data_IF_613989228027
#
_entry.id   IF_613989228027
#
_cell.length_a   1.000
_cell.length_b   1.000
_cell.length_c   1.000
_cell.angle_alpha   90.00
_cell.angle_beta   90.00
_cell.angle_gamma   90.00
#
_symmetry.space_group_name_H-M   'P 1'
#
loop_
_entity.id
_entity.type
_entity.pdbx_description
1 polymer ?
#
# COMPACT_ATOMS: atom_id res chain seq x y z
N UNK A 1 -56.18 43.32 3.60
CA UNK A 1 -54.83 43.55 3.17
C UNK A 1 -54.02 42.16 3.98
N UNK A 2 -53.68 41.20 3.22
CA UNK A 2 -52.91 39.81 3.83
C UNK A 2 -51.99 39.29 3.66
N UNK A 3 -50.86 39.74 4.81
CA UNK A 3 -49.83 39.40 4.60
C UNK A 3 -49.34 38.01 4.84
N UNK A 4 -48.52 37.80 3.62
CA UNK A 4 -48.42 36.31 3.14
C UNK A 4 -46.90 36.49 3.54
N UNK A 5 -46.88 35.50 4.75
CA UNK A 5 -45.26 35.00 5.48
C UNK A 5 -44.44 33.84 4.49
N UNK A 6 -43.28 34.50 3.82
CA UNK A 6 -42.80 33.85 3.27
C UNK A 6 -41.64 33.31 3.99
N UNK A 7 -41.81 32.28 4.39
CA UNK A 7 -40.89 31.49 5.46
C UNK A 7 -39.84 30.80 4.36
N UNK A 8 -38.44 31.21 4.32
CA UNK A 8 -37.36 31.02 3.85
C UNK A 8 -36.67 30.06 4.82
N UNK A 9 -36.81 28.61 4.04
CA UNK A 9 -36.30 27.34 4.80
C UNK A 9 -35.18 27.22 4.06
N UNK A 10 -33.55 28.07 4.95
CA UNK A 10 -32.52 27.94 4.67
C UNK A 10 -32.03 26.44 5.00
N UNK A 11 -31.78 25.69 4.04
CA UNK A 11 -31.46 24.31 3.84
C UNK A 11 -29.52 24.77 4.18
N UNK A 12 -29.24 24.53 5.29
CA UNK A 12 -27.94 24.32 5.75
C UNK A 12 -27.77 22.70 5.58
N UNK A 13 -26.71 22.81 3.90
CA UNK A 13 -25.96 22.29 3.70
C UNK A 13 -25.15 21.48 4.82
N UNK A 14 -25.28 20.48 5.71
CA UNK A 14 -24.69 19.60 6.06
C UNK A 14 -23.52 19.15 5.51
N UNK A 15 -22.01 19.31 5.59
CA UNK A 15 -20.98 18.50 4.69
C UNK A 15 -21.03 16.90 4.95
N UNK A 16 -21.94 16.34 4.21
CA UNK A 16 -21.68 15.12 3.83
C UNK A 16 -20.34 14.12 4.37
N UNK A 17 -19.96 14.33 5.22
CA UNK A 17 -18.71 13.32 5.78
C UNK A 17 -19.42 11.91 5.02
N UNK A 18 -18.55 11.58 4.11
CA UNK A 18 -18.91 10.38 3.95
C UNK A 18 -18.30 9.27 5.04
N UNK A 19 -19.47 8.64 5.75
CA UNK A 19 -19.79 7.96 6.83
C UNK A 19 -19.34 6.36 5.75
N UNK A 20 -17.86 5.78 6.16
CA UNK A 20 -17.35 4.39 5.51
C UNK A 20 -18.86 3.53 5.69
N UNK A 21 -19.32 3.26 4.37
CA UNK A 21 -21.01 2.55 4.49
C UNK A 21 -20.82 1.49 5.33
N UNK A 22 -21.68 0.81 5.76
CA UNK A 22 -21.51 -0.74 6.16
C UNK A 22 -21.00 -1.58 5.36
N UNK A 23 -21.62 -1.48 3.90
CA UNK A 23 -21.39 -2.33 2.84
C UNK A 23 -20.00 -2.08 2.64
N UNK A 24 -19.08 -1.03 2.55
CA UNK A 24 -17.92 -0.55 2.63
C UNK A 24 -16.80 -1.25 3.46
N UNK A 25 -17.82 -1.11 5.12
CA UNK A 25 -16.82 -1.98 5.84
C UNK A 25 -16.91 -3.56 5.89
N UNK A 26 -17.94 -4.33 5.48
CA UNK A 26 -18.04 -5.50 5.07
C UNK A 26 -17.54 -6.04 4.05
N UNK A 27 -17.24 -5.50 2.62
CA UNK A 27 -16.54 -5.89 1.48
C UNK A 27 -15.00 -5.42 1.86
N UNK A 28 -14.39 -4.62 2.60
CA UNK A 28 -12.89 -4.79 3.08
C UNK A 28 -13.10 -5.86 4.37
N UNK A 29 -14.21 -6.12 5.09
CA UNK A 29 -13.91 -7.34 5.80
C UNK A 29 -13.57 -8.43 5.27
N UNK A 30 -14.48 -8.84 4.18
CA UNK A 30 -14.38 -10.25 3.31
C UNK A 30 -13.23 -10.13 2.73
N UNK A 31 -12.66 -8.99 2.20
CA UNK A 31 -11.53 -8.65 1.88
C UNK A 31 -10.22 -9.37 2.67
N UNK A 32 -10.47 -8.85 3.84
CA UNK A 32 -9.11 -9.47 5.04
C UNK A 32 -8.95 -10.32 5.86
N UNK A 33 -10.52 -11.12 5.41
CA UNK A 33 -10.32 -12.27 5.81
C UNK A 33 -9.89 -13.84 4.61
N UNK A 34 -9.40 -13.26 3.27
CA UNK A 34 -9.16 -13.69 2.77
C UNK A 34 -7.31 -13.70 2.81
N UNK A 35 -6.90 -12.99 3.11
CA UNK A 35 -5.82 -12.58 3.62
C UNK A 35 -4.60 -13.32 3.68
N UNK A 36 -5.00 -14.15 4.94
CA UNK A 36 -4.26 -15.55 5.84
C UNK A 36 -3.72 -16.61 4.63
N UNK A 37 -5.17 -17.38 3.86
CA UNK A 37 -4.95 -18.35 2.87
C UNK A 37 -3.83 -17.71 2.00
N UNK A 38 -3.43 -16.62 1.67
CA UNK A 38 -2.89 -15.81 0.28
C UNK A 38 -1.39 -15.25 0.97
N UNK A 39 -1.06 -15.65 2.41
CA UNK A 39 0.29 -15.30 3.32
C UNK A 39 0.19 -13.90 3.64
N UNK A 40 -0.95 -13.20 3.62
CA UNK A 40 -1.18 -11.70 4.11
C UNK A 40 -0.75 -11.09 2.92
N UNK A 41 -0.81 -11.36 1.55
CA UNK A 41 -0.61 -11.02 0.37
C UNK A 41 1.00 -10.13 0.23
N UNK A 42 1.84 -11.28 1.13
CA UNK A 42 3.36 -11.06 0.78
C UNK A 42 3.98 -11.76 -0.05
N UNK A 43 4.96 -11.31 -0.56
CA UNK A 43 6.13 -12.01 -1.67
C UNK A 43 7.68 -11.65 -0.89
N UNK A 44 8.19 -12.56 -0.85
CA UNK A 44 9.74 -12.88 -0.44
C UNK A 44 10.70 -11.89 -1.78
N UNK A 45 11.76 -11.54 -1.62
CA UNK A 45 12.60 -11.12 -2.48
C UNK A 45 13.10 -11.94 -3.29
N UNK A 46 13.40 -13.45 -2.71
CA UNK A 46 14.00 -14.33 -3.20
C UNK A 46 12.88 -15.03 -4.52
N UNK A 47 11.76 -14.77 -4.06
CA UNK A 47 10.58 -15.05 -4.44
C UNK A 47 10.51 -14.43 -6.13
N UNK A 48 10.43 -12.94 -5.59
CA UNK A 48 10.45 -12.02 -6.64
C UNK A 48 12.06 -12.03 -7.59
N UNK A 49 13.15 -12.46 -7.09
CA UNK A 49 14.22 -12.65 -8.15
C UNK A 49 13.98 -13.86 -8.89
N UNK A 50 13.49 -15.08 -8.20
CA UNK A 50 13.30 -16.55 -9.14
C UNK A 50 12.48 -15.96 -10.24
N UNK A 51 10.95 -15.48 -9.69
CA UNK A 51 10.24 -14.64 -11.03
C UNK A 51 11.43 -13.88 -12.28
N UNK A 52 11.89 -12.94 -11.78
CA UNK A 52 13.12 -11.71 -12.59
C UNK A 52 13.55 -13.33 -13.19
N UNK A 53 14.76 -13.83 -12.86
CA UNK A 53 15.21 -14.89 -12.95
C UNK A 53 14.72 -16.06 -14.56
N UNK A 54 13.11 -16.44 -14.25
CA UNK A 54 12.84 -17.32 -15.12
C UNK A 54 11.99 -16.34 -15.81
N UNK A 55 12.42 -15.45 -15.82
CA UNK A 55 11.63 -13.97 -17.13
C UNK A 55 10.20 -14.27 -16.98
N UNK A 56 9.44 -14.44 -16.14
CA UNK A 56 8.11 -14.72 -15.85
C UNK A 56 7.39 -13.40 -16.50
N UNK A 57 6.54 -13.02 -16.99
CA UNK A 57 5.33 -11.93 -17.22
C UNK A 57 4.48 -11.89 -16.72
N UNK A 58 4.02 -12.50 -15.54
CA UNK A 58 2.54 -12.37 -14.76
C UNK A 58 2.64 -11.60 -13.85
N UNK A 59 3.62 -10.82 -13.47
CA UNK A 59 3.70 -10.05 -12.95
C UNK A 59 4.18 -8.78 -13.07
N UNK A 60 3.96 -7.31 -12.29
CA UNK A 60 4.62 -6.17 -12.40
C UNK A 60 5.56 -5.77 -11.20
N UNK A 61 6.16 -4.97 -10.62
CA UNK A 61 6.87 -4.29 -9.42
C UNK A 61 6.93 -2.62 -9.87
N UNK A 62 5.75 -2.20 -8.91
CA UNK A 62 5.80 -0.99 -8.59
C UNK A 62 6.82 -0.42 -7.02
N UNK A 63 7.95 0.49 -7.56
CA UNK A 63 8.44 1.29 -6.39
C UNK A 63 7.05 2.41 -5.99
N UNK A 64 6.90 2.54 -4.77
CA UNK A 64 5.92 3.42 -4.21
C UNK A 64 6.88 4.03 -3.25
N UNK A 65 7.96 4.50 -3.32
CA UNK A 65 8.83 4.75 -2.15
C UNK A 65 8.60 6.74 -2.27
N UNK A 66 8.39 7.53 -1.10
CA UNK A 66 7.87 8.85 -1.64
C UNK A 66 9.22 9.63 -2.61
N UNK A 67 10.01 9.02 -2.58
CA UNK A 67 11.46 9.67 -3.71
C UNK A 67 11.61 8.80 -4.11
N UNK A 68 12.17 9.71 -5.63
CA UNK A 68 12.43 8.82 -6.50
C UNK A 68 13.35 8.10 -6.49
N UNK A 69 14.04 7.18 -7.23
CA UNK A 69 14.69 6.09 -7.32
C UNK A 69 16.18 6.57 -7.22
N UNK A 70 16.37 7.24 -8.05
CA UNK A 70 18.17 7.83 -7.97
C UNK A 70 18.24 8.40 -6.68
N UNK A 71 17.68 9.07 -6.05
CA UNK A 71 17.90 9.89 -4.73
C UNK A 71 17.82 8.59 -3.62
N UNK A 72 17.62 7.68 -4.09
CA UNK A 72 17.34 6.37 -2.73
C UNK A 72 17.90 5.18 -3.12
N UNK A 73 19.26 4.97 -3.76
CA UNK A 73 19.70 4.04 -3.57
C UNK A 73 19.63 3.26 -5.48
N UNK A 74 18.88 3.36 -6.24
CA UNK A 74 18.68 2.70 -7.10
C UNK A 74 17.49 2.39 -7.19
N UNK A 75 16.55 1.68 -8.29
CA UNK A 75 15.64 0.66 -7.71
C UNK A 75 15.76 -1.31 -8.32
N UNK A 76 14.28 -1.73 -8.09
CA UNK A 76 14.59 -3.24 -9.01
C UNK A 76 14.51 -2.74 -10.24
N UNK A 77 15.42 -3.94 -10.92
CA UNK A 77 14.81 -3.86 -12.86
C UNK A 77 13.56 -4.17 -13.07
N UNK A 78 13.20 -3.43 -14.21
CA UNK A 78 11.99 -3.17 -14.84
C UNK A 78 10.99 -2.83 -13.82
N UNK A 79 11.23 -2.28 -12.37
CA UNK A 79 10.19 -1.60 -12.03
C UNK A 79 9.33 -0.55 -12.29
N UNK A 80 8.12 -0.19 -12.17
CA UNK A 80 7.70 1.40 -12.76
C UNK A 80 7.42 2.45 -11.12
N UNK A 81 8.24 3.52 -11.13
CA UNK A 81 7.66 4.60 -10.07
C UNK A 81 6.52 5.00 -9.84
N UNK A 82 5.65 4.84 -9.31
CA UNK A 82 4.44 5.64 -8.40
C UNK A 82 4.59 6.06 -7.24
N UNK A 83 4.73 6.77 -6.46
CA UNK A 83 4.61 7.36 -4.90
C UNK A 83 3.51 6.82 -4.64
N UNK A 84 3.97 5.93 -2.88
CA UNK A 84 2.42 5.38 -2.61
C UNK A 84 0.76 6.57 -2.56
N UNK A 85 1.33 7.64 -2.05
CA UNK A 85 0.49 9.02 -2.16
C UNK A 85 -0.35 9.17 -3.34
N UNK A 86 0.26 8.80 -5.14
CA UNK A 86 -0.37 8.95 -5.97
C UNK A 86 -0.82 7.49 -6.46
N UNK A 87 -0.49 6.51 -6.10
CA UNK A 87 -0.92 5.05 -6.51
C UNK A 87 -2.84 4.92 -7.12
N UNK A 88 -3.28 5.41 -6.20
CA UNK A 88 -4.67 5.57 -6.13
C UNK A 88 -5.26 6.54 -7.56
N UNK A 89 -4.79 7.46 -7.65
CA UNK A 89 -5.06 8.73 -8.69
C UNK A 89 -5.26 7.68 -10.18
N UNK A 90 -6.21 8.62 -10.85
CA UNK A 90 -6.96 7.65 -11.94
C UNK A 90 -6.12 7.86 -13.06
N UNK A 91 -4.83 8.38 -13.09
CA UNK A 91 -3.99 8.29 -14.18
C UNK A 91 -3.37 7.32 -13.79
N UNK A 92 -2.74 6.63 -12.44
CA UNK A 92 -1.92 5.88 -11.96
C UNK A 92 -2.68 4.43 -11.77
N UNK A 93 -4.09 4.63 -11.56
CA UNK A 93 -4.43 3.37 -11.58
C UNK A 93 -4.47 2.62 -13.03
N UNK A 94 -4.37 3.53 -14.05
CA UNK A 94 -4.45 3.05 -15.23
C UNK A 94 -3.67 2.25 -16.37
N UNK A 95 -2.11 2.44 -15.18
CA UNK A 95 -1.36 1.94 -15.30
C UNK A 95 -0.92 0.65 -14.76
N UNK A 96 -1.60 0.05 -13.87
CA UNK A 96 -1.84 -0.71 -13.42
C UNK A 96 -2.19 -2.14 -14.19
N UNK A 97 -1.83 -3.44 -14.28
CA UNK A 97 -2.73 -4.78 -14.84
C UNK A 97 -3.27 -4.95 -13.77
N UNK A 98 -4.49 -5.61 -14.95
CA UNK A 98 -5.32 -6.67 -13.36
C UNK A 98 -5.55 -7.56 -14.16
N UNK A 99 -4.99 -8.23 -15.02
CA UNK A 99 -4.35 -9.96 -15.24
C UNK A 99 -3.04 -10.34 -14.44
N UNK A 100 -2.50 -9.43 -14.36
CA UNK A 100 -1.34 -9.69 -13.71
C UNK A 100 -1.19 -9.14 -12.16
N UNK A 101 0.03 -10.07 -11.11
CA UNK A 101 0.30 -9.45 -9.49
C UNK A 101 1.00 -8.24 -9.92
N UNK A 102 0.31 -7.50 -8.91
CA UNK A 102 0.71 -6.11 -8.52
C UNK A 102 2.33 -5.99 -7.27
N UNK A 103 2.91 -6.05 -7.35
CA UNK A 103 3.60 -6.12 -6.25
C UNK A 103 4.43 -4.41 -6.01
N UNK A 104 4.16 -4.53 -4.75
CA UNK A 104 4.12 -3.39 -4.14
C UNK A 104 5.91 -3.01 -3.23
N UNK A 105 6.48 -2.04 -3.52
CA UNK A 105 8.12 -2.31 -3.43
C UNK A 105 8.72 -0.40 -2.52
N UNK A 106 8.69 -0.28 -1.15
CA UNK A 106 9.03 0.97 -0.29
C UNK A 106 9.97 0.79 -0.04
N UNK A 107 10.56 1.29 1.30
CA UNK A 107 12.17 1.31 1.86
C UNK A 107 12.36 0.08 2.66
N UNK A 108 11.22 0.05 3.68
CA UNK A 108 11.37 -1.30 4.20
C UNK A 108 10.20 -2.32 4.67
N UNK A 109 9.38 -2.01 3.69
CA UNK A 109 7.79 -2.82 3.51
C UNK A 109 6.83 -2.55 4.27
N UNK A 110 7.13 -1.19 4.92
CA UNK A 110 5.61 -0.25 6.00
C UNK A 110 4.27 0.14 5.06
N UNK A 111 5.03 1.29 4.40
CA UNK A 111 3.88 2.15 3.34
C UNK A 111 3.74 1.69 2.13
N UNK A 112 4.51 0.44 1.67
CA UNK A 112 3.94 -0.06 0.58
C UNK A 112 2.16 -0.81 0.83
N UNK A 113 2.29 -1.20 2.28
CA UNK A 113 0.54 -1.62 2.68
C UNK A 113 -0.44 -0.71 3.06
N UNK A 114 -0.11 0.63 3.15
CA UNK A 114 -0.93 1.40 2.78
C UNK A 114 -2.20 1.23 1.75
N UNK A 115 -2.05 0.95 0.86
CA UNK A 115 -2.75 1.17 -0.72
C UNK A 115 -3.16 -0.33 -1.02
N UNK A 116 -3.26 -1.28 -0.37
CA UNK A 116 -2.96 -2.67 -0.14
C UNK A 116 -4.23 -3.28 -0.55
N UNK A 117 -5.20 -2.68 0.80
CA UNK A 117 -6.51 -2.71 0.75
C UNK A 117 -7.27 -2.30 -0.44
N UNK A 118 -6.93 -1.11 -0.64
CA UNK A 118 -7.97 -0.40 -1.41
C UNK A 118 -7.73 -1.19 -2.84
N UNK A 119 -6.34 -1.46 -3.43
CA UNK A 119 -5.94 -1.95 -4.94
C UNK A 119 -6.78 -2.95 -4.82
N UNK A 120 -7.02 -3.91 -4.00
CA UNK A 120 -7.60 -5.29 -3.97
C UNK A 120 -8.93 -4.88 -4.15
N UNK A 121 -9.65 -4.16 -3.18
CA UNK A 121 -11.41 -3.90 -3.64
C UNK A 121 -11.75 -3.30 -4.77
N UNK A 122 -10.50 -2.84 -5.53
CA UNK A 122 -10.90 -2.39 -6.67
C UNK A 122 -10.75 -3.57 -7.59
N UNK A 123 -10.23 -4.75 -7.35
CA UNK A 123 -9.56 -5.50 -8.46
C UNK A 123 -8.50 -5.87 -8.81
N UNK A 124 -7.66 -5.38 -7.92
CA UNK A 124 -6.24 -5.57 -8.21
C UNK A 124 -5.68 -7.24 -7.83
N UNK A 125 -4.66 -7.97 -8.46
CA UNK A 125 -4.40 -8.49 -7.45
C UNK A 125 -2.76 -7.95 -7.27
N UNK A 126 -2.87 -7.42 -5.58
CA UNK A 126 -1.90 -6.62 -5.66
C UNK A 126 -1.14 -7.61 -4.26
N UNK A 127 -0.08 -7.11 -4.06
CA UNK A 127 0.66 -7.97 -3.08
C UNK A 127 1.65 -6.85 -2.38
N UNK A 128 2.91 -7.26 -2.07
CA UNK A 128 3.97 -6.25 -1.17
C UNK A 128 4.95 -7.22 -1.45
N UNK A 129 6.29 -6.69 -1.59
CA UNK A 129 7.77 -7.17 -1.13
C UNK A 129 8.19 -7.32 0.15
N UNK A 130 7.94 -8.32 1.20
CA UNK A 130 8.52 -8.61 2.53
C UNK A 130 9.55 -7.43 2.54
N UNK A 131 9.62 -6.27 3.54
CA UNK A 131 10.84 -6.01 3.85
C UNK A 131 11.38 -4.63 2.91
N UNK A 132 10.59 -4.36 1.64
CA UNK A 132 10.54 -3.38 0.64
C UNK A 132 12.06 -3.63 0.24
N UNK A 133 12.63 -2.31 -0.31
CA UNK A 133 14.27 -2.20 -0.96
C UNK A 133 15.38 -3.14 -0.18
N UNK A 134 15.10 -2.58 1.18
CA UNK A 134 15.85 -3.24 2.28
C UNK A 134 16.23 -4.94 2.25
N UNK A 135 15.40 -5.78 2.10
CA UNK A 135 15.36 -6.80 0.81
C UNK A 135 15.86 -7.30 -0.27
N UNK A 136 16.09 -5.75 -0.34
CA UNK A 136 16.68 -5.95 -1.95
C UNK A 136 18.26 -5.54 -2.40
N UNK A 137 18.41 -4.86 -1.75
CA UNK A 137 19.60 -3.73 -2.00
C UNK A 137 20.85 -3.92 -0.65
N UNK A 138 21.81 -4.37 -0.76
CA UNK A 138 22.64 -4.85 -0.29
C UNK A 138 23.73 -3.31 0.41
N UNK A 139 23.41 -3.46 1.70
CA UNK A 139 23.50 -1.84 2.77
C UNK A 139 22.86 -0.59 2.59
N UNK A 140 21.62 -1.28 2.56
CA UNK A 140 20.42 -0.48 2.25
C UNK A 140 20.13 0.26 3.13
N UNK A 141 20.01 1.97 3.43
CA UNK A 141 19.85 2.50 4.27
C UNK A 141 18.32 2.19 5.45
N UNK A 142 17.35 1.59 4.80
CA UNK A 142 15.85 1.13 5.35
C UNK A 142 16.47 -0.20 6.47
N UNK A 143 17.60 -0.95 6.08
CA UNK A 143 18.03 -1.95 6.78
C UNK A 143 18.78 -1.90 7.71
N UNK A 144 19.49 -0.73 7.59
CA UNK A 144 20.59 -0.19 8.94
C UNK A 144 19.25 0.06 10.05
N UNK A 145 18.71 0.90 9.47
CA UNK A 145 17.75 1.72 10.20
C UNK A 145 16.67 0.74 11.15
N UNK A 146 16.57 -0.55 10.43
CA UNK A 146 15.73 -1.36 10.94
C UNK A 146 16.17 -2.32 11.91
N UNK A 147 17.55 -2.68 11.66
CA UNK A 147 18.79 -2.82 12.71
C UNK A 147 18.75 -2.00 14.04
N UNK A 148 18.87 -1.41 13.99
CA UNK A 148 19.01 0.00 14.85
C UNK A 148 17.86 -0.25 15.72
N UNK A 149 16.63 -0.25 14.85
CA UNK A 149 15.27 -0.29 15.86
C UNK A 149 15.38 -1.50 16.86
N UNK A 150 15.76 -2.47 15.94
CA UNK A 150 15.88 -3.93 17.01
C UNK A 150 16.56 -3.88 17.85
N UNK A 151 17.48 -2.91 18.10
CA UNK A 151 18.76 -3.52 18.78
C UNK A 151 18.37 -2.35 19.99
N UNK A 152 17.57 -1.47 19.52
CA UNK A 152 16.55 -0.32 20.91
C UNK A 152 16.03 -1.19 21.25
N UNK A 153 15.12 -2.50 21.02
CA UNK A 153 14.44 -3.07 21.63
C UNK A 153 15.34 -4.15 22.95
N UNK A 154 15.65 -4.57 22.40
CA UNK A 154 16.20 -5.40 23.07
C UNK A 154 17.45 -5.12 23.96
N UNK A 155 18.05 -3.55 23.71
CA UNK A 155 18.84 -2.92 25.03
C UNK A 155 17.88 -2.43 25.57
N UNK A 156 16.60 -2.01 25.55
CA UNK A 156 15.49 -0.98 26.23
C UNK A 156 14.70 -2.35 27.09
N UNK A 157 14.94 -2.97 26.52
CA UNK A 157 13.83 -4.31 27.19
C UNK A 157 12.07 -4.33 27.37
N UNK A 158 11.70 -3.39 26.80
CA UNK A 158 10.42 -2.50 26.92
C UNK A 158 9.26 -3.66 27.65
N UNK A 159 8.50 -2.65 28.22
CA UNK A 159 7.98 -4.27 28.83
C UNK A 159 6.47 -4.52 28.20
N UNK A 160 5.87 -6.02 28.34
CA UNK A 160 5.13 -6.57 27.98
C UNK A 160 3.98 -6.20 28.92
N UNK A 161 2.74 -6.48 28.80
CA UNK A 161 1.20 -7.41 29.33
C UNK A 161 1.43 -8.72 28.98
N UNK A 162 0.81 -9.21 29.64
CA UNK A 162 0.55 -10.81 29.37
C UNK A 162 -1.22 -11.54 29.69
#
# INVERSE_FOLDING_TARGET
MRFMIVVLALALAVPSYAFVSEDSAAKFSDILMKAPAANHWQVKADEVYGWMQAKKTDFVIVDVRPNPPGQQGGRMPGAMYIPYSEILMAENLKKLPKDRKVILVCVTGQTQNLPILVLRSLGFDAYTMAFGHSAWIKGYMGANYMRQTIQNAEDKNFPVEQ
#
